data_IF_827138189683
#
_entry.id   IF_827138189683
#
_cell.length_a   1.000
_cell.length_b   1.000
_cell.length_c   1.000
_cell.angle_alpha   90.00
_cell.angle_beta   90.00
_cell.angle_gamma   90.00
#
_symmetry.space_group_name_H-M   'P 1'
#
loop_
_entity.id
_entity.type
_entity.pdbx_description
1 polymer ?
#
# COMPACT_ATOMS: atom_id res chain seq x y z
N UNK A 1 -41.03 -6.37 9.12
CA UNK A 1 -40.49 -6.97 7.76
C UNK A 1 -39.53 -6.02 7.47
N UNK A 2 -39.74 -4.76 6.80
CA UNK A 2 -38.92 -3.26 6.45
C UNK A 2 -38.20 -3.49 7.34
N UNK A 3 -38.18 -3.15 8.85
CA UNK A 3 -37.12 -2.30 9.90
C UNK A 3 -35.92 -4.07 9.72
N UNK A 4 -36.19 -5.14 9.48
CA UNK A 4 -35.52 -6.09 9.88
C UNK A 4 -34.45 -6.51 8.62
N UNK A 5 -34.80 -5.77 7.55
CA UNK A 5 -34.61 -6.24 6.23
C UNK A 5 -33.60 -4.94 6.16
N UNK A 6 -33.76 -3.55 6.92
CA UNK A 6 -32.90 -2.44 6.60
C UNK A 6 -31.86 -2.69 7.78
N UNK A 7 -32.02 -3.82 8.77
CA UNK A 7 -31.09 -3.83 9.70
C UNK A 7 -30.06 -5.13 8.98
N UNK A 8 -30.63 -6.28 8.71
CA UNK A 8 -29.85 -6.97 7.56
C UNK A 8 -28.81 -6.26 6.48
N UNK A 9 -29.31 -5.06 6.17
CA UNK A 9 -28.67 -4.73 4.66
C UNK A 9 -27.46 -3.99 5.59
N UNK A 10 -27.33 -2.90 6.38
CA UNK A 10 -26.58 -2.63 7.33
C UNK A 10 -25.72 -3.28 7.84
N UNK A 11 -26.18 -4.91 7.96
CA UNK A 11 -24.91 -5.46 8.71
C UNK A 11 -24.41 -6.89 7.43
N UNK A 12 -24.41 -6.91 6.46
CA UNK A 12 -24.03 -7.15 5.20
C UNK A 12 -23.34 -6.39 4.55
N UNK A 13 -23.59 -4.72 4.42
CA UNK A 13 -22.66 -4.28 3.71
C UNK A 13 -21.08 -4.11 4.17
N UNK A 14 -20.93 -4.04 5.45
CA UNK A 14 -19.61 -3.78 6.15
C UNK A 14 -18.61 -4.90 5.60
N UNK A 15 -19.56 -6.16 5.49
CA UNK A 15 -18.71 -7.52 5.11
C UNK A 15 -18.46 -7.23 3.70
N UNK A 16 -19.03 -7.12 2.74
CA UNK A 16 -19.03 -6.52 1.40
C UNK A 16 -17.67 -5.81 0.53
N UNK A 17 -17.74 -4.58 1.43
CA UNK A 17 -16.84 -3.76 1.22
C UNK A 17 -15.08 -4.10 2.06
N UNK A 18 -14.94 -4.85 2.89
CA UNK A 18 -13.58 -5.27 3.38
C UNK A 18 -13.01 -5.64 2.26
N UNK A 19 -13.21 -6.65 1.43
CA UNK A 19 -12.35 -7.55 0.71
C UNK A 19 -12.38 -6.47 -0.80
N UNK A 20 -12.70 -5.12 -1.31
CA UNK A 20 -12.28 -4.96 -1.95
C UNK A 20 -10.65 -4.28 -2.36
N UNK A 21 -9.93 -4.13 -1.22
CA UNK A 21 -8.45 -4.01 -1.41
C UNK A 21 -8.01 -4.73 -1.86
N UNK A 22 -8.21 -6.20 -1.28
CA UNK A 22 -7.71 -7.35 -1.74
C UNK A 22 -7.50 -7.52 -2.80
N UNK A 23 -8.79 -7.65 -3.75
CA UNK A 23 -9.26 -8.15 -4.87
C UNK A 23 -8.57 -6.92 -5.73
N UNK A 24 -8.75 -5.29 -5.22
CA UNK A 24 -7.37 -4.49 -6.30
C UNK A 24 -6.52 -5.06 -6.33
N UNK A 25 -5.89 -5.28 -5.73
CA UNK A 25 -4.23 -5.42 -5.09
C UNK A 25 -3.84 -6.37 -6.48
N UNK A 26 -4.71 -7.75 -6.37
CA UNK A 26 -4.67 -9.16 -6.66
C UNK A 26 -4.58 -8.43 -8.36
N UNK A 27 -5.69 -7.74 -8.42
CA UNK A 27 -5.98 -7.03 -10.04
C UNK A 27 -4.94 -6.63 -10.59
N UNK A 28 -4.80 -5.69 -10.09
CA UNK A 28 -3.62 -4.71 -10.65
C UNK A 28 -1.85 -5.38 -10.51
N UNK A 29 -1.82 -6.51 -9.78
CA UNK A 29 -0.34 -6.65 -9.96
C UNK A 29 -0.22 -7.85 -11.22
N UNK A 30 -1.94 -8.56 -11.30
CA UNK A 30 -1.87 -9.27 -12.53
C UNK A 30 -1.55 -8.63 -13.88
N UNK A 31 -2.15 -7.83 -13.63
CA UNK A 31 -2.80 -6.35 -14.95
C UNK A 31 -0.90 -6.10 -15.54
N UNK A 32 -0.25 -5.42 -14.47
CA UNK A 32 0.90 -4.95 -14.52
C UNK A 32 1.73 -6.05 -14.66
N UNK A 33 1.81 -7.38 -14.85
CA UNK A 33 2.48 -8.44 -15.54
C UNK A 33 2.72 -8.03 -17.32
N UNK A 34 1.53 -7.54 -17.59
CA UNK A 34 0.88 -7.59 -19.17
C UNK A 34 1.56 -6.20 -19.67
N UNK A 35 1.94 -5.74 -18.70
CA UNK A 35 2.67 -3.96 -19.20
C UNK A 35 3.90 -3.80 -19.04
N UNK A 36 4.26 -4.39 -19.02
CA UNK A 36 6.21 -5.23 -18.72
C UNK A 36 6.48 -4.93 -20.35
N UNK A 37 7.82 -4.82 -20.35
CA UNK A 37 8.70 -4.93 -21.91
C UNK A 37 8.75 -6.42 -21.95
N UNK A 38 9.19 -7.05 -23.42
CA UNK A 38 8.65 -8.12 -23.55
C UNK A 38 9.39 -9.06 -22.90
N UNK A 39 11.11 -8.91 -22.61
CA UNK A 39 11.65 -9.51 -21.57
C UNK A 39 11.91 -10.13 -20.59
N UNK A 40 11.35 -9.17 -19.52
CA UNK A 40 10.46 -9.18 -18.65
C UNK A 40 9.25 -9.74 -18.47
N UNK A 41 8.13 -9.18 -19.17
CA UNK A 41 7.03 -10.33 -19.26
C UNK A 41 6.96 -11.32 -19.27
N UNK A 42 8.13 -12.14 -19.88
CA UNK A 42 7.86 -14.11 -20.04
C UNK A 42 8.65 -14.00 -18.52
N UNK A 43 9.79 -13.91 -18.02
CA UNK A 43 9.83 -14.33 -17.16
C UNK A 43 9.02 -13.66 -15.56
N UNK A 44 8.14 -13.19 -15.81
CA UNK A 44 6.76 -12.84 -14.86
C UNK A 44 5.92 -13.14 -14.98
N UNK A 45 5.31 -13.39 -16.62
CA UNK A 45 4.09 -13.83 -17.02
C UNK A 45 4.20 -15.52 -16.36
N UNK A 46 5.23 -16.43 -16.49
CA UNK A 46 5.75 -17.41 -15.81
C UNK A 46 4.77 -17.95 -14.38
N UNK A 47 5.47 -16.85 -13.51
CA UNK A 47 5.06 -16.49 -12.01
C UNK A 47 3.87 -15.64 -11.98
N UNK A 48 2.86 -15.63 -12.44
CA UNK A 48 1.79 -14.61 -12.43
C UNK A 48 1.00 -14.66 -11.09
N UNK A 49 0.43 -16.31 -11.10
CA UNK A 49 -0.18 -16.98 -9.98
C UNK A 49 0.12 -16.18 -8.74
N UNK A 50 1.43 -16.44 -8.69
CA UNK A 50 2.80 -16.40 -7.62
C UNK A 50 2.32 -14.51 -7.22
N UNK A 51 2.81 -13.84 -8.18
CA UNK A 51 2.96 -12.52 -8.29
C UNK A 51 1.46 -12.17 -7.68
N UNK A 52 0.41 -12.52 -8.30
CA UNK A 52 -0.95 -11.97 -8.10
C UNK A 52 -1.30 -12.80 -6.59
N UNK A 53 -1.21 -13.77 -6.50
CA UNK A 53 -1.70 -14.16 -5.02
C UNK A 53 -0.95 -13.46 -3.50
N UNK A 54 0.05 -13.39 -3.57
CA UNK A 54 0.95 -12.60 -2.52
C UNK A 54 0.87 -11.17 -2.89
N UNK A 55 0.06 -10.54 -3.51
CA UNK A 55 -0.10 -9.24 -3.55
C UNK A 55 -0.70 -8.65 -2.87
N UNK A 56 -1.41 -9.16 -1.90
CA UNK A 56 -2.05 -8.76 -0.14
C UNK A 56 -1.15 -8.94 0.81
N UNK A 57 -0.07 -9.79 0.80
CA UNK A 57 1.00 -10.26 1.81
C UNK A 57 1.55 -8.84 2.46
N UNK A 58 1.90 -7.72 2.01
CA UNK A 58 1.92 -6.29 2.72
C UNK A 58 0.55 -5.85 3.67
N UNK A 59 -0.50 -6.09 3.26
CA UNK A 59 -1.34 -5.22 3.70
C UNK A 59 -1.51 -6.53 4.99
N UNK A 60 -1.90 -7.90 4.75
CA UNK A 60 -1.49 -8.97 5.53
C UNK A 60 -0.72 -8.57 6.78
N UNK A 61 0.49 -8.13 6.74
CA UNK A 61 1.36 -8.03 7.82
C UNK A 61 0.77 -6.86 8.33
N UNK A 62 0.22 -5.97 8.04
CA UNK A 62 -0.37 -4.73 8.89
C UNK A 62 -0.79 -5.31 10.28
N UNK A 63 -1.71 -5.74 10.20
CA UNK A 63 -2.21 -7.03 11.56
C UNK A 63 -1.40 -7.52 12.18
N UNK A 64 -0.45 -7.87 12.25
CA UNK A 64 0.84 -8.63 13.03
C UNK A 64 2.32 -7.82 13.62
N UNK A 65 2.35 -6.07 12.45
CA UNK A 65 3.28 -5.42 12.37
C UNK A 65 2.98 -4.41 12.46
N UNK A 66 2.99 -3.46 13.74
CA UNK A 66 2.66 -2.06 13.47
C UNK A 66 3.48 -1.00 12.30
N UNK A 67 4.53 -1.24 12.46
CA UNK A 67 5.66 -0.95 11.52
C UNK A 67 5.62 -1.23 10.09
N UNK A 68 5.08 -1.89 10.09
CA UNK A 68 4.11 -2.27 8.30
C UNK A 68 3.28 -0.90 8.15
N UNK A 69 2.26 -0.52 8.81
CA UNK A 69 1.25 0.46 8.23
C UNK A 69 1.85 1.60 7.89
N UNK A 70 3.23 2.54 8.49
CA UNK A 70 3.26 3.84 7.70
C UNK A 70 4.05 3.69 6.41
N UNK A 71 4.19 2.30 5.92
CA UNK A 71 5.00 1.77 4.63
C UNK A 71 4.05 1.70 3.52
N UNK A 72 2.80 1.93 3.69
CA UNK A 72 1.42 2.22 3.00
C UNK A 72 0.93 3.28 2.45
N UNK A 73 1.60 4.63 3.18
CA UNK A 73 0.98 5.34 2.95
C UNK A 73 1.94 7.06 3.13
N UNK A 74 1.79 8.11 2.99
CA UNK A 74 2.41 9.49 3.19
C UNK A 74 1.09 10.04 3.31
N UNK A 75 0.97 11.09 4.56
CA UNK A 75 0.24 12.30 4.29
C UNK A 75 1.45 13.48 4.18
N UNK A 76 1.57 14.09 2.74
CA UNK A 76 2.48 14.76 2.26
C UNK A 76 2.21 16.30 2.99
N UNK A 77 1.26 16.70 3.78
CA UNK A 77 1.34 17.92 4.08
C UNK A 77 1.81 17.54 5.16
N UNK A 78 2.31 17.22 5.94
CA UNK A 78 2.91 16.69 7.33
C UNK A 78 4.37 17.05 6.95
N UNK A 79 4.79 17.10 5.62
CA UNK A 79 5.92 17.13 5.54
C UNK A 79 6.34 18.69 4.62
N UNK A 80 5.92 19.38 4.28
CA UNK A 80 6.20 20.27 3.63
C UNK A 80 5.37 21.37 3.03
N UNK A 81 5.47 22.07 2.48
CA UNK A 81 4.47 23.18 1.77
C UNK A 81 4.86 22.48 -0.21
N UNK A 82 3.78 22.38 -1.36
CA UNK A 82 4.05 22.37 -2.48
C UNK A 82 5.01 23.33 -3.09
N UNK A 83 5.97 22.87 -4.12
CA UNK A 83 6.41 21.03 -4.46
C UNK A 83 7.16 20.52 -4.00
N UNK A 84 7.03 20.55 -2.64
CA UNK A 84 7.61 19.54 -1.72
C UNK A 84 9.38 19.36 -1.86
N UNK A 85 10.23 20.39 -2.38
CA UNK A 85 11.68 20.21 -2.96
C UNK A 85 12.33 20.05 -1.57
N UNK A 86 12.11 20.34 -0.95
CA UNK A 86 12.73 20.67 0.76
C UNK A 86 12.40 19.12 1.67
N UNK A 87 11.46 17.88 0.82
CA UNK A 87 11.70 17.09 1.43
C UNK A 87 12.90 16.12 1.47
N UNK A 88 13.17 15.40 2.13
CA UNK A 88 14.88 14.94 1.91
C UNK A 88 14.65 13.38 1.77
N UNK A 89 15.14 13.15 0.17
CA UNK A 89 15.25 11.63 -0.60
C UNK A 89 16.14 10.63 0.32
N UNK A 90 16.87 11.04 1.49
CA UNK A 90 17.48 10.28 1.94
C UNK A 90 16.56 9.67 3.16
N UNK A 91 16.49 8.47 3.73
CA UNK A 91 16.24 8.21 4.95
C UNK A 91 17.00 9.12 6.20
N UNK A 92 18.24 8.68 6.53
CA UNK A 92 18.90 9.28 7.54
C UNK A 92 18.89 10.89 7.69
N UNK A 93 18.79 11.70 6.17
CA UNK A 93 18.06 12.79 6.49
C UNK A 93 16.84 13.09 6.58
N UNK A 94 15.55 12.18 6.08
CA UNK A 94 14.49 12.41 6.67
C UNK A 94 13.96 12.34 8.42
N UNK A 95 14.65 11.07 8.70
CA UNK A 95 14.78 10.89 10.16
C UNK A 95 15.12 12.47 11.36
N UNK A 96 16.59 13.06 10.66
CA UNK A 96 17.13 14.38 11.39
C UNK A 96 16.07 15.43 10.83
N UNK A 97 15.30 15.39 10.19
CA UNK A 97 14.38 16.49 9.83
C UNK A 97 13.53 16.62 10.72
N UNK A 98 12.49 15.48 10.54
CA UNK A 98 10.93 15.16 11.02
C UNK A 98 10.83 14.18 12.15
N UNK A 99 12.03 13.72 12.88
CA UNK A 99 12.19 12.56 13.89
C UNK A 99 11.39 11.52 13.41
N UNK A 100 11.83 10.35 13.90
CA UNK A 100 11.15 8.68 13.61
C UNK A 100 9.54 8.91 13.57
N UNK A 101 9.60 9.46 15.17
CA UNK A 101 8.11 9.16 15.70
C UNK A 101 7.00 9.88 14.40
N UNK A 102 7.58 11.24 13.91
CA UNK A 102 6.38 11.63 13.16
C UNK A 102 6.92 11.16 11.91
N UNK A 103 7.62 10.38 11.08
CA UNK A 103 7.52 9.56 9.94
C UNK A 103 6.92 8.45 10.48
N UNK A 104 6.62 8.01 11.07
CA UNK A 104 6.12 6.88 11.94
C UNK A 104 4.33 7.09 11.76
N UNK A 105 4.17 8.54 11.86
CA UNK A 105 2.42 8.97 12.16
C UNK A 105 1.84 9.36 10.44
N UNK A 106 3.23 9.69 10.13
CA UNK A 106 2.73 10.17 8.58
C UNK A 106 2.55 9.90 7.60
N UNK A 107 3.79 8.55 7.61
CA UNK A 107 4.08 7.92 6.61
C UNK A 107 5.06 7.57 6.24
N UNK A 108 5.91 6.46 5.29
CA UNK A 108 7.11 6.68 4.67
C UNK A 108 7.37 6.23 3.29
N UNK A 109 6.27 5.62 2.40
CA UNK A 109 5.94 5.69 1.49
C UNK A 109 7.35 5.84 0.94
N UNK A 110 8.18 6.97 0.30
CA UNK A 110 9.06 7.31 -0.51
C UNK A 110 10.17 7.12 -0.08
N UNK A 111 10.52 6.75 0.81
CA UNK A 111 11.65 6.28 1.63
C UNK A 111 11.93 4.52 1.35
N UNK A 112 10.79 4.05 1.89
CA UNK A 112 10.56 2.84 1.70
C UNK A 112 10.95 2.29 0.10
N UNK A 113 10.04 3.11 -0.40
CA UNK A 113 10.26 2.40 -2.14
C UNK A 113 12.00 2.20 -2.40
N UNK A 114 12.24 3.83 -1.91
CA UNK A 114 13.95 3.95 -2.57
C UNK A 114 14.96 3.00 -1.41
N UNK A 115 14.09 2.22 -0.11
CA UNK A 115 15.11 1.10 -0.07
C UNK A 115 14.92 -0.06 -1.12
N UNK A 116 13.85 -0.13 -1.24
CA UNK A 116 13.78 -1.21 -2.36
C UNK A 116 14.23 -1.36 -3.21
N UNK A 117 14.71 -0.24 -4.01
CA UNK A 117 15.28 0.20 -5.51
C UNK A 117 16.70 -0.53 -4.80
N UNK A 118 17.52 -0.43 -3.54
CA UNK A 118 19.00 -1.07 -3.53
C UNK A 118 19.55 -1.97 -3.45
#
# INVERSE_FOLDING_TARGET
MKRLLLISLVLVFPLISGSWGFFGHKKINRIAVFTLPSELMAFYKENIEFITNHAVDPDMRRYVLPAEAPRHYIDIDHYGESPFDEVPRRWDSAVTKYTEDTLQAYGVVPWHINLMYR
#
